data_IF_895134439364
#
_entry.id   IF_895134439364
#
_cell.length_a   1.000
_cell.length_b   1.000
_cell.length_c   1.000
_cell.angle_alpha   90.00
_cell.angle_beta   90.00
_cell.angle_gamma   90.00
#
_symmetry.space_group_name_H-M   'P 1'
#
loop_
_entity.id
_entity.type
_entity.pdbx_description
1 polymer ?
#
# COMPACT_ATOMS: atom_id res chain seq x y z
N UNK A 1 71.45 11.22 35.47
CA UNK A 1 71.51 10.64 34.31
C UNK A 1 70.77 9.26 34.79
N UNK A 2 69.46 9.00 34.91
CA UNK A 2 69.40 7.53 35.15
C UNK A 2 67.71 7.67 34.08
N UNK A 3 67.97 7.01 32.62
CA UNK A 3 67.05 7.13 31.40
C UNK A 3 66.53 5.66 31.88
N UNK A 4 66.38 4.68 32.74
CA UNK A 4 66.24 2.96 33.24
C UNK A 4 64.98 3.36 34.24
N UNK A 5 63.97 3.69 34.12
CA UNK A 5 62.69 3.17 34.55
C UNK A 5 61.52 3.37 33.71
N UNK A 6 61.59 3.86 32.84
CA UNK A 6 60.93 4.16 31.59
C UNK A 6 59.97 2.95 30.65
N UNK A 7 60.79 1.81 30.97
CA UNK A 7 61.04 0.47 29.43
C UNK A 7 59.92 -0.22 29.76
N UNK A 8 59.71 -0.91 30.91
CA UNK A 8 58.61 -2.11 31.51
C UNK A 8 57.21 -2.04 31.85
N UNK A 9 56.73 -1.79 31.24
CA UNK A 9 55.35 -2.41 31.04
C UNK A 9 55.23 -2.81 29.83
N UNK A 10 55.65 -4.08 29.51
CA UNK A 10 55.13 -4.81 28.37
C UNK A 10 53.75 -5.76 29.20
N UNK A 11 52.51 -5.41 29.23
CA UNK A 11 51.31 -5.69 29.88
C UNK A 11 51.47 -7.70 29.27
N UNK A 12 51.21 -8.16 30.29
CA UNK A 12 51.19 -9.29 29.80
C UNK A 12 49.94 -9.83 28.68
N UNK A 13 50.37 -11.41 27.87
CA UNK A 13 49.49 -11.22 26.77
C UNK A 13 47.73 -11.67 27.71
N UNK A 14 47.89 -12.43 28.81
CA UNK A 14 46.48 -12.26 29.72
C UNK A 14 45.64 -11.24 29.93
N UNK A 15 46.02 -10.05 29.85
CA UNK A 15 45.74 -8.79 30.67
C UNK A 15 45.37 -8.08 29.12
N UNK A 16 46.24 -8.39 27.66
CA UNK A 16 45.54 -7.71 26.76
C UNK A 16 44.24 -8.47 26.54
N UNK A 17 44.15 -9.42 26.34
CA UNK A 17 43.16 -10.61 25.85
C UNK A 17 41.95 -10.22 26.85
N UNK A 18 42.29 -10.26 28.12
CA UNK A 18 40.92 -9.89 28.98
C UNK A 18 40.32 -8.37 28.82
N UNK A 19 41.45 -7.45 28.96
CA UNK A 19 40.68 -5.68 28.60
C UNK A 19 40.17 -6.13 27.15
N UNK A 20 40.78 -6.58 25.91
CA UNK A 20 39.38 -6.79 25.13
C UNK A 20 38.37 -7.08 25.10
N UNK A 21 38.10 -8.60 25.86
CA UNK A 21 36.74 -9.02 26.10
C UNK A 21 36.44 -8.42 27.28
N UNK A 22 36.65 -7.64 27.87
CA UNK A 22 35.75 -6.65 28.23
C UNK A 22 35.51 -5.42 27.94
N UNK A 23 35.92 -4.66 27.23
CA UNK A 23 35.60 -3.91 26.04
C UNK A 23 34.59 -4.08 24.81
N UNK A 24 35.28 -5.67 24.66
CA UNK A 24 33.93 -6.10 23.11
C UNK A 24 32.86 -6.44 23.79
N UNK A 25 32.83 -7.15 25.40
CA UNK A 25 31.28 -6.87 26.21
C UNK A 25 30.38 -5.86 26.14
N UNK A 26 31.59 -4.81 26.39
CA UNK A 26 30.60 -3.50 26.39
C UNK A 26 30.04 -2.93 25.05
N UNK A 27 30.97 -3.34 24.23
CA UNK A 27 30.12 -2.74 22.70
C UNK A 27 29.52 -3.82 22.48
N UNK A 28 28.72 -4.84 22.60
CA UNK A 28 27.82 -5.70 22.40
C UNK A 28 26.41 -5.44 23.27
N UNK A 29 26.98 -5.05 24.68
CA UNK A 29 25.66 -4.13 25.27
C UNK A 29 24.75 -2.73 24.69
N UNK A 30 26.36 -2.13 23.92
CA UNK A 30 26.23 -0.61 23.45
C UNK A 30 25.38 -0.85 22.49
N UNK A 31 25.86 -1.72 21.32
CA UNK A 31 25.31 -2.58 19.89
C UNK A 31 23.76 -3.03 20.07
N UNK A 32 23.34 -3.45 21.55
CA UNK A 32 21.69 -3.72 22.06
C UNK A 32 21.42 -2.62 22.37
N UNK A 33 21.54 -1.51 22.70
CA UNK A 33 21.00 -0.22 22.93
C UNK A 33 21.06 0.50 21.51
N UNK A 34 21.62 0.99 21.11
CA UNK A 34 21.33 1.13 19.36
C UNK A 34 20.13 0.25 18.58
N UNK A 35 20.25 -0.69 18.85
CA UNK A 35 19.38 -1.99 17.96
C UNK A 35 17.69 -0.70 18.78
N UNK A 36 17.69 -0.99 19.97
CA UNK A 36 16.50 -0.53 20.72
C UNK A 36 16.05 0.99 20.23
N UNK A 37 16.96 1.65 20.06
CA UNK A 37 17.01 3.04 19.56
C UNK A 37 16.51 2.90 17.67
N UNK A 38 16.98 2.29 17.38
CA UNK A 38 16.70 2.24 15.91
C UNK A 38 15.36 1.44 15.72
N UNK A 39 14.60 0.14 17.00
CA UNK A 39 13.34 -0.07 16.77
C UNK A 39 12.59 1.09 16.88
N UNK A 40 12.76 2.12 17.80
CA UNK A 40 12.21 3.13 18.17
C UNK A 40 11.92 4.52 17.40
N UNK A 41 12.88 4.03 15.97
CA UNK A 41 13.06 4.85 15.09
C UNK A 41 14.10 5.84 14.95
N UNK A 42 14.66 6.13 16.65
CA UNK A 42 15.40 7.28 17.12
C UNK A 42 16.79 7.51 16.13
N UNK A 43 17.05 6.40 15.54
CA UNK A 43 18.24 6.21 14.19
C UNK A 43 17.95 5.89 13.17
N UNK A 44 18.67 5.98 12.47
CA UNK A 44 18.42 5.61 11.03
C UNK A 44 18.98 4.40 10.49
N UNK A 45 19.15 3.27 9.04
CA UNK A 45 19.63 2.43 9.15
C UNK A 45 21.21 2.74 8.70
N UNK A 46 21.43 3.69 8.06
CA UNK A 46 23.03 4.23 8.34
C UNK A 46 24.16 3.84 9.29
N UNK A 47 23.14 4.33 10.31
CA UNK A 47 23.79 4.64 11.52
C UNK A 47 24.34 3.79 12.83
N UNK A 48 23.00 2.38 12.37
CA UNK A 48 22.64 1.30 12.90
C UNK A 48 23.45 -0.07 12.47
N UNK A 49 23.76 0.37 10.35
CA UNK A 49 24.77 -0.60 10.05
C UNK A 49 26.13 -0.51 10.66
N UNK A 50 26.74 0.87 10.33
CA UNK A 50 27.99 1.42 11.02
C UNK A 50 28.51 0.96 12.59
N UNK A 51 27.16 1.33 13.18
CA UNK A 51 27.27 0.22 14.22
C UNK A 51 27.73 -1.01 14.56
N UNK A 52 26.72 -1.61 13.29
CA UNK A 52 26.91 -3.45 13.51
C UNK A 52 28.47 -3.44 12.51
N UNK A 53 28.77 -3.02 11.67
CA UNK A 53 30.31 -3.32 11.49
C UNK A 53 31.26 -2.66 12.51
N UNK A 54 31.18 -1.89 13.16
CA UNK A 54 32.23 -1.23 13.97
C UNK A 54 32.82 -2.65 15.31
N UNK A 55 31.10 -2.74 15.47
CA UNK A 55 31.32 -4.14 16.56
C UNK A 55 31.91 -5.93 16.13
N UNK A 56 31.14 -5.86 15.05
CA UNK A 56 31.75 -7.14 14.04
C UNK A 56 33.08 -7.19 13.94
N UNK A 57 33.84 -6.18 13.28
CA UNK A 57 34.75 -6.26 12.63
C UNK A 57 36.12 -6.31 13.18
N UNK A 58 36.30 -5.64 14.50
CA UNK A 58 36.86 -5.53 15.93
C UNK A 58 37.20 -6.82 16.25
N UNK A 59 35.68 -7.44 16.46
CA UNK A 59 35.61 -8.89 16.92
C UNK A 59 36.70 -9.93 16.37
N UNK A 60 36.11 -9.90 15.24
CA UNK A 60 36.73 -10.69 13.93
C UNK A 60 38.52 -10.69 13.88
N UNK A 61 38.60 -9.12 13.41
CA UNK A 61 39.84 -9.53 13.54
C UNK A 61 40.81 -9.55 14.87
N UNK A 62 40.56 -9.06 16.16
CA UNK A 62 41.18 -9.70 17.56
C UNK A 62 40.61 -11.31 17.38
N UNK A 63 40.09 -12.24 17.23
CA UNK A 63 39.54 -13.36 17.23
C UNK A 63 40.88 -13.84 16.50
N UNK A 64 40.81 -13.87 15.19
CA UNK A 64 41.87 -13.95 14.25
C UNK A 64 43.58 -14.19 15.12
N UNK A 65 43.89 -12.90 15.04
CA UNK A 65 44.81 -12.85 15.66
C UNK A 65 45.76 -13.58 17.03
N UNK A 66 44.63 -13.53 18.08
CA UNK A 66 44.81 -13.98 19.14
C UNK A 66 44.21 -15.41 19.67
N UNK A 67 43.24 -15.61 18.80
CA UNK A 67 42.48 -17.11 19.48
C UNK A 67 43.44 -18.00 19.84
N UNK A 68 44.99 -18.16 19.23
CA UNK A 68 45.69 -19.16 19.49
C UNK A 68 46.22 -18.98 21.42
N UNK A 69 46.24 -17.62 21.73
CA UNK A 69 46.96 -17.51 22.99
C UNK A 69 45.85 -17.17 23.93
N UNK A 70 44.73 -17.65 23.85
CA UNK A 70 43.30 -17.40 24.54
C UNK A 70 43.27 -19.18 25.17
N UNK A 71 42.75 -18.72 26.46
CA UNK A 71 42.13 -20.12 27.37
C UNK A 71 41.06 -20.41 26.89
N UNK A 72 40.19 -21.72 27.26
CA UNK A 72 39.36 -22.32 26.58
C UNK A 72 37.85 -21.45 27.16
N UNK A 73 38.46 -21.22 28.55
CA UNK A 73 37.10 -20.22 29.26
C UNK A 73 36.86 -18.78 28.38
N UNK A 74 38.14 -18.24 27.70
CA UNK A 74 38.09 -16.98 27.26
C UNK A 74 37.80 -17.47 26.01
N UNK A 75 38.20 -18.20 25.00
CA UNK A 75 37.56 -18.70 23.68
C UNK A 75 35.76 -18.58 24.10
N UNK A 76 35.57 -19.46 25.15
CA UNK A 76 34.00 -19.51 25.33
C UNK A 76 33.56 -18.09 25.59
N UNK A 77 33.81 -17.05 25.99
CA UNK A 77 33.12 -15.79 26.37
C UNK A 77 33.22 -15.02 25.47
N UNK A 78 33.96 -15.24 24.50
CA UNK A 78 34.28 -14.41 22.75
C UNK A 78 33.00 -14.86 22.47
N UNK A 79 32.31 -16.49 22.31
CA UNK A 79 32.03 -17.38 21.65
C UNK A 79 30.06 -16.70 22.26
N UNK A 80 30.20 -16.85 23.29
CA UNK A 80 28.97 -15.81 23.95
C UNK A 80 28.34 -14.91 23.28
N UNK A 81 29.48 -13.70 23.16
CA UNK A 81 29.41 -12.28 22.91
C UNK A 81 29.16 -12.37 21.58
N UNK A 82 29.84 -13.20 20.77
CA UNK A 82 29.07 -13.48 19.23
C UNK A 82 28.21 -13.60 18.70
N UNK A 83 27.75 -14.82 19.59
CA UNK A 83 25.87 -15.46 19.02
C UNK A 83 25.77 -14.49 19.68
N UNK A 84 25.69 -13.43 21.01
CA UNK A 84 24.61 -12.73 21.47
C UNK A 84 24.41 -11.57 19.86
N UNK A 85 25.73 -10.91 19.45
CA UNK A 85 26.10 -10.16 18.54
C UNK A 85 25.34 -10.39 17.00
N UNK A 86 25.44 -11.58 16.81
CA UNK A 86 24.58 -12.20 15.74
C UNK A 86 23.05 -12.91 15.91
N UNK A 87 23.02 -12.81 17.01
CA UNK A 87 21.24 -12.64 17.32
C UNK A 87 20.87 -11.43 17.20
N UNK A 88 21.28 -10.47 17.85
CA UNK A 88 20.76 -9.07 17.30
C UNK A 88 20.53 -8.71 16.14
N UNK A 89 21.68 -8.91 15.42
CA UNK A 89 21.77 -8.68 13.99
C UNK A 89 20.74 -9.20 13.18
N UNK A 90 20.39 -10.62 13.77
CA UNK A 90 19.35 -11.42 12.94
C UNK A 90 18.04 -10.64 13.24
N UNK A 91 18.07 -10.82 14.02
CA UNK A 91 16.44 -9.93 14.72
C UNK A 91 16.15 -8.41 13.99
N UNK A 92 17.40 -7.70 13.95
CA UNK A 92 17.21 -6.59 13.09
C UNK A 92 16.90 -6.86 12.07
N UNK A 93 17.59 -7.34 11.42
CA UNK A 93 17.55 -7.64 9.82
C UNK A 93 15.71 -8.23 10.03
N UNK A 94 15.89 -9.66 10.54
CA UNK A 94 14.37 -9.75 10.41
C UNK A 94 13.28 -8.94 10.45
N UNK A 95 13.63 -7.88 11.14
CA UNK A 95 12.47 -6.56 11.13
C UNK A 95 12.49 -5.26 10.56
N UNK A 96 13.76 -5.59 9.48
CA UNK A 96 13.85 -4.72 8.62
C UNK A 96 12.99 -5.65 7.45
N UNK A 97 13.05 -6.70 7.12
CA UNK A 97 12.21 -7.81 6.07
C UNK A 97 11.06 -7.33 6.07
N UNK A 98 10.59 -7.38 7.42
CA UNK A 98 8.91 -7.25 8.03
C UNK A 98 8.68 -5.96 7.59
N UNK A 99 9.29 -4.74 7.96
CA UNK A 99 9.26 -3.22 7.47
C UNK A 99 9.05 -3.14 6.15
N UNK A 100 9.95 -3.59 5.22
CA UNK A 100 10.13 -3.71 4.09
C UNK A 100 8.89 -4.42 3.22
N UNK A 101 8.23 -5.44 3.72
CA UNK A 101 7.66 -6.28 3.12
C UNK A 101 6.18 -5.18 3.15
N UNK A 102 5.83 -4.48 4.66
CA UNK A 102 4.86 -3.70 4.89
C UNK A 102 5.07 -2.60 3.71
N UNK A 103 6.44 -1.93 3.33
CA UNK A 103 6.14 -1.00 2.58
C UNK A 103 5.99 -1.22 1.23
N UNK A 104 6.26 -2.55 0.59
CA UNK A 104 5.48 -3.34 -0.67
C UNK A 104 4.19 -3.11 -0.30
N UNK A 105 3.90 -3.52 0.68
CA UNK A 105 2.29 -3.62 0.31
C UNK A 105 1.40 -2.11 0.11
N UNK A 106 2.07 -1.23 1.16
CA UNK A 106 1.79 0.23 0.60
C UNK A 106 1.65 0.58 -0.51
N UNK A 107 3.33 0.53 -1.04
CA UNK A 107 3.40 0.92 -2.30
C UNK A 107 2.81 0.60 -3.64
N UNK A 108 2.50 -0.78 -3.11
CA UNK A 108 1.55 -1.29 -4.25
C UNK A 108 0.17 -1.11 -4.42
N UNK A 109 -0.43 -1.01 -3.14
CA UNK A 109 -1.76 -0.14 -3.01
C UNK A 109 -2.16 1.53 -3.59
N UNK A 110 -0.66 1.78 -3.45
CA UNK A 110 -0.75 3.42 -3.98
C UNK A 110 -0.44 3.43 -5.15
N UNK A 111 0.01 2.38 -5.84
CA UNK A 111 0.51 2.20 -7.74
C UNK A 111 2.02 2.52 -7.85
N UNK A 112 2.93 2.62 -6.76
CA UNK A 112 4.22 3.10 -6.61
C UNK A 112 5.41 2.24 -7.45
N UNK A 113 5.04 1.27 -8.25
CA UNK A 113 5.59 0.69 -8.80
C UNK A 113 7.23 0.18 -8.42
N UNK A 114 7.78 1.52 -9.09
CA UNK A 114 8.75 1.35 -9.17
C UNK A 114 9.42 1.23 -7.73
N UNK A 115 9.04 1.73 -6.63
CA UNK A 115 9.64 1.55 -4.62
C UNK A 115 9.49 -0.13 -4.48
N UNK A 116 8.35 -0.38 -5.37
CA UNK A 116 7.85 -2.21 -4.95
C UNK A 116 9.10 -2.80 -5.12
N UNK A 117 9.85 -2.80 -6.70
CA UNK A 117 10.93 -3.96 -7.47
C UNK A 117 11.89 -3.40 -6.38
N UNK A 118 12.58 -1.87 -6.04
CA UNK A 118 13.65 -1.30 -5.09
C UNK A 118 13.93 -2.12 -3.64
N UNK A 119 12.29 -1.91 -2.93
CA UNK A 119 12.31 -3.14 -1.91
C UNK A 119 12.34 -4.07 -1.20
N UNK A 120 11.94 -5.07 -3.29
CA UNK A 120 12.51 -6.77 -3.17
C UNK A 120 13.89 -6.75 -3.07
N UNK A 121 14.54 -6.00 -3.85
CA UNK A 121 15.41 -6.02 -3.85
C UNK A 121 16.42 -5.63 -2.54
N UNK A 122 16.19 -4.37 -1.65
CA UNK A 122 16.43 -4.43 -0.67
C UNK A 122 16.14 -5.64 0.41
N UNK A 123 15.11 -6.27 0.74
CA UNK A 123 14.95 -7.65 1.04
C UNK A 123 16.16 -8.66 0.76
N UNK A 124 16.20 -8.79 -0.81
CA UNK A 124 17.25 -9.83 -1.11
C UNK A 124 18.55 -9.28 -0.04
N UNK A 125 19.02 -8.29 -0.19
CA UNK A 125 20.24 -8.14 0.29
C UNK A 125 20.61 -8.20 2.32
N UNK A 126 19.64 -7.74 2.39
CA UNK A 126 19.50 -7.90 3.78
C UNK A 126 19.25 -9.53 4.05
N UNK A 127 18.85 -10.17 3.46
CA UNK A 127 18.85 -12.02 3.50
C UNK A 127 20.27 -12.50 3.41
N UNK A 128 20.92 -11.19 2.04
CA UNK A 128 22.53 -11.87 1.92
C UNK A 128 23.20 -11.74 3.17
N UNK A 129 23.25 -10.62 3.77
CA UNK A 129 23.99 -10.02 4.75
C UNK A 129 23.79 -10.89 6.41
N UNK A 130 22.79 -11.18 6.95
CA UNK A 130 22.52 -12.17 7.53
C UNK A 130 23.18 -13.48 7.68
N UNK A 131 22.87 -14.14 6.20
CA UNK A 131 23.32 -15.60 5.99
C UNK A 131 24.20 -16.35 5.48
N UNK A 132 25.55 -15.19 5.48
CA UNK A 132 26.56 -14.99 4.38
C UNK A 132 27.53 -15.83 5.03
N UNK A 133 27.35 -16.38 6.30
CA UNK A 133 28.10 -16.99 7.11
C UNK A 133 28.05 -18.75 7.34
N UNK A 134 29.72 -19.05 6.72
CA UNK A 134 29.73 -20.67 6.25
C UNK A 134 29.29 -21.67 7.88
N UNK A 135 27.68 -22.13 7.15
CA UNK A 135 27.73 -22.86 8.09
C UNK A 135 26.37 -23.86 7.26
N UNK A 136 26.44 -25.40 6.51
CA UNK A 136 25.05 -26.01 6.15
C UNK A 136 23.79 -25.21 5.91
N UNK A 137 23.41 -25.10 7.60
CA UNK A 137 21.89 -25.04 7.78
C UNK A 137 21.65 -23.19 7.94
N UNK A 138 22.19 -22.40 7.94
CA UNK A 138 22.44 -20.82 7.49
C UNK A 138 22.21 -20.83 6.41
N UNK A 139 23.33 -21.62 5.69
CA UNK A 139 22.78 -21.63 3.83
C UNK A 139 21.35 -22.40 3.44
N UNK A 140 21.02 -23.36 4.00
CA UNK A 140 20.03 -23.76 3.97
C UNK A 140 18.27 -23.08 4.15
N UNK A 141 18.71 -22.24 5.28
CA UNK A 141 17.90 -20.99 5.44
C UNK A 141 17.62 -19.94 4.90
N UNK A 142 19.00 -19.59 4.33
CA UNK A 142 19.20 -18.62 2.96
C UNK A 142 18.30 -18.64 2.12
N UNK A 143 18.05 -19.65 1.28
CA UNK A 143 18.14 -20.20 -0.03
C UNK A 143 16.48 -20.37 0.32
N UNK A 144 15.66 -20.77 1.07
CA UNK A 144 14.54 -20.98 1.70
C UNK A 144 13.74 -19.61 1.50
N UNK A 145 14.12 -18.60 2.32
CA UNK A 145 13.80 -17.38 2.03
C UNK A 145 14.26 -16.45 0.80
N UNK A 146 15.32 -16.54 0.29
CA UNK A 146 15.24 -16.35 -1.11
C UNK A 146 14.22 -17.03 -2.13
N UNK A 147 13.92 -18.00 -1.98
CA UNK A 147 13.31 -18.85 -2.76
C UNK A 147 11.62 -18.30 -2.64
N UNK A 148 11.25 -17.74 -0.93
CA UNK A 148 9.60 -17.43 -0.92
C UNK A 148 10.03 -16.07 -1.10
N UNK A 149 10.77 -15.22 -1.13
CA UNK A 149 10.93 -13.86 -1.73
C UNK A 149 10.49 -13.71 -3.14
N UNK A 150 11.35 -14.84 -3.88
CA UNK A 150 10.98 -14.90 -5.21
C UNK A 150 9.95 -15.11 -5.95
N UNK A 151 9.00 -16.27 -4.97
CA UNK A 151 7.67 -16.44 -5.08
C UNK A 151 6.80 -15.08 -4.83
N UNK A 152 7.21 -14.39 -3.75
CA UNK A 152 6.13 -13.21 -3.71
C UNK A 152 6.57 -11.93 -4.57
N UNK A 153 8.23 -11.97 -4.96
CA UNK A 153 7.86 -11.30 -6.47
C UNK A 153 7.33 -11.20 -7.62
N UNK A 154 7.50 -12.85 -7.65
CA UNK A 154 7.14 -12.89 -9.27
C UNK A 154 5.20 -12.73 -8.76
N UNK A 155 4.82 -13.06 -7.94
CA UNK A 155 3.29 -12.52 -7.66
C UNK A 155 3.06 -11.09 -8.02
N UNK A 156 3.79 -10.48 -6.91
CA UNK A 156 3.89 -9.06 -7.43
C UNK A 156 3.90 -8.48 -8.84
N UNK A 157 4.93 -8.91 -9.35
CA UNK A 157 5.03 -8.44 -11.06
C UNK A 157 3.96 -8.52 -11.74
N UNK A 158 3.47 -9.80 -11.49
CA UNK A 158 2.62 -10.69 -12.29
C UNK A 158 1.33 -9.56 -12.22
N UNK A 159 0.82 -9.07 -11.12
CA UNK A 159 -0.13 -8.25 -10.19
C UNK A 159 0.22 -6.74 -10.86
N UNK A 160 1.30 -6.24 -10.57
CA UNK A 160 1.94 -4.98 -11.29
C UNK A 160 1.45 -4.94 -12.73
N UNK A 161 1.84 -5.79 -13.68
CA UNK A 161 1.41 -5.93 -15.57
C UNK A 161 0.00 -5.44 -15.18
N UNK A 162 -0.97 -6.34 -14.53
CA UNK A 162 -2.41 -6.27 -15.01
C UNK A 162 -2.65 -4.68 -14.26
N UNK A 163 -2.36 -4.31 -12.99
CA UNK A 163 -2.71 -2.98 -12.89
C UNK A 163 -2.11 -2.01 -13.18
N UNK A 164 -0.76 -1.89 -13.44
CA UNK A 164 -0.42 -1.28 -15.22
C UNK A 164 -0.86 -0.57 -16.09
N UNK A 165 -1.62 -1.75 -16.48
CA UNK A 165 -2.76 -2.01 -17.93
C UNK A 165 -3.86 -1.00 -17.15
N UNK A 166 -4.70 -1.22 -16.46
CA UNK A 166 -5.08 -0.18 -15.60
C UNK A 166 -5.69 1.06 -15.82
N UNK A 167 -3.96 0.91 -14.94
CA UNK A 167 -3.85 2.62 -14.96
C UNK A 167 -3.77 3.43 -16.13
N UNK A 168 -3.13 2.82 -17.43
CA UNK A 168 -3.29 3.40 -18.68
C UNK A 168 -4.26 3.39 -19.18
N UNK A 169 -5.32 3.07 -18.83
CA UNK A 169 -6.54 2.55 -19.72
C UNK A 169 -7.75 3.22 -18.59
N UNK A 170 -7.65 3.76 -17.64
CA UNK A 170 -8.84 4.09 -16.97
C UNK A 170 -8.89 5.52 -17.29
N UNK A 171 -7.69 6.67 -18.05
CA UNK A 171 -7.85 7.67 -18.16
C UNK A 171 -7.88 8.59 -19.61
N UNK A 172 -8.35 7.73 -20.86
CA UNK A 172 -8.44 7.55 -21.85
C UNK A 172 -8.38 8.93 -22.85
N UNK A 173 -7.67 9.68 -23.33
CA UNK A 173 -7.25 10.71 -24.32
C UNK A 173 -9.40 11.16 -24.98
N UNK A 174 -9.65 10.19 -25.12
CA UNK A 174 -10.97 10.47 -25.85
C UNK A 174 -11.94 8.98 -25.05
N UNK A 175 -13.02 9.12 -24.58
CA UNK A 175 -13.78 8.10 -24.22
C UNK A 175 -14.99 7.24 -25.13
N UNK A 176 -14.37 6.95 -26.29
CA UNK A 176 -15.23 6.25 -26.95
C UNK A 176 -15.62 4.61 -26.76
N UNK A 177 -16.64 3.96 -27.01
CA UNK A 177 -16.89 2.44 -27.05
C UNK A 177 -15.79 1.72 -27.17
N UNK A 178 -14.67 2.17 -27.58
CA UNK A 178 -13.61 1.23 -28.45
C UNK A 178 -12.76 1.39 -26.61
N UNK A 179 -12.26 2.35 -25.81
CA UNK A 179 -11.50 2.46 -25.02
C UNK A 179 -12.24 2.29 -23.70
N UNK A 180 -13.96 2.59 -23.32
CA UNK A 180 -14.49 1.52 -22.63
C UNK A 180 -14.30 0.34 -22.70
N UNK A 181 -13.93 -0.30 -23.76
CA UNK A 181 -14.02 -1.75 -23.64
C UNK A 181 -12.88 -2.32 -23.55
N UNK A 182 -11.94 -1.61 -23.57
CA UNK A 182 -10.62 -1.17 -23.07
C UNK A 182 -10.37 -1.26 -21.47
N UNK A 183 -11.21 -0.90 -21.25
CA UNK A 183 -11.03 -0.53 -19.22
C UNK A 183 -11.76 -1.64 -18.66
N UNK A 184 -13.38 -1.88 -19.25
CA UNK A 184 -13.50 -3.28 -18.59
C UNK A 184 -13.10 -4.50 -19.27
N UNK A 185 -12.27 -4.87 -20.51
CA UNK A 185 -11.45 -6.22 -20.47
C UNK A 185 -10.03 -5.95 -19.51
N UNK A 186 -10.00 -5.08 -18.77
CA UNK A 186 -8.34 -4.61 -17.87
C UNK A 186 -9.10 -4.99 -16.73
N UNK A 187 -10.11 -4.69 -16.58
CA UNK A 187 -10.92 -5.39 -15.15
C UNK A 187 -10.87 -6.60 -15.09
N UNK A 188 -11.71 -7.05 -16.23
CA UNK A 188 -11.65 -8.53 -16.23
C UNK A 188 -10.73 -9.34 -16.22
N UNK A 189 -9.65 -8.97 -16.75
CA UNK A 189 -8.52 -9.25 -16.96
C UNK A 189 -7.32 -9.97 -15.17
N UNK A 190 -7.69 -8.58 -14.65
CA UNK A 190 -7.71 -9.15 -13.32
C UNK A 190 -8.30 -9.58 -12.47
N UNK A 191 -9.99 -9.80 -12.53
CA UNK A 191 -10.45 -10.90 -11.88
C UNK A 191 -10.14 -12.16 -12.30
N UNK A 192 -9.89 -12.53 -13.86
CA UNK A 192 -9.51 -13.84 -14.01
C UNK A 192 -8.07 -14.47 -13.64
N UNK A 193 -7.30 -13.54 -13.93
CA UNK A 193 -6.12 -13.61 -13.18
C UNK A 193 -5.65 -14.63 -12.25
N UNK A 194 -6.69 -13.59 -11.31
CA UNK A 194 -6.37 -13.13 -9.74
C UNK A 194 -7.60 -14.17 -8.81
N UNK A 195 -8.53 -14.60 -9.15
CA UNK A 195 -9.67 -15.02 -8.37
C UNK A 195 -9.16 -16.57 -7.63
N UNK A 196 -8.05 -17.27 -8.40
CA UNK A 196 -7.66 -18.54 -7.54
C UNK A 196 -6.28 -18.08 -6.55
N UNK A 197 -5.55 -16.94 -6.46
CA UNK A 197 -5.04 -16.58 -5.97
C UNK A 197 -5.39 -16.77 -4.43
N UNK A 198 -4.62 -16.92 -3.51
CA UNK A 198 -4.25 -17.26 -1.82
C UNK A 198 -4.37 -16.16 -1.33
N UNK A 199 -5.36 -15.89 -0.34
CA UNK A 199 -5.00 -14.57 0.63
C UNK A 199 -4.22 -14.07 0.87
N UNK A 200 -3.09 -12.97 0.34
CA UNK A 200 -1.45 -12.72 0.55
C UNK A 200 -1.97 -11.35 0.76
N UNK A 201 -0.60 -10.59 1.67
CA UNK A 201 -0.89 -9.04 2.18
C UNK A 201 -0.45 -8.37 0.64
N UNK A 202 0.07 -9.03 -0.70
CA UNK A 202 0.40 -8.58 -1.59
C UNK A 202 -1.26 -8.61 -2.46
N UNK A 203 -1.99 -9.89 -2.71
CA UNK A 203 -3.05 -9.57 -3.26
C UNK A 203 -4.33 -8.61 -2.41
N UNK A 204 -3.86 -8.72 -1.11
CA UNK A 204 -4.63 -7.68 -0.35
C UNK A 204 -4.83 -6.02 -1.08
N UNK A 205 -3.25 -5.72 -1.05
CA UNK A 205 -2.79 -4.47 -1.45
C UNK A 205 -3.15 -3.92 -3.12
N UNK A 206 -3.03 -5.06 -3.77
CA UNK A 206 -3.50 -5.16 -5.36
C UNK A 206 -4.81 -5.20 -5.28
N UNK A 207 -5.79 -5.71 -4.72
CA UNK A 207 -7.15 -5.69 -4.43
C UNK A 207 -7.52 -3.99 -3.76
N UNK A 208 -6.99 -3.64 -2.56
CA UNK A 208 -7.42 -2.35 -2.60
C UNK A 208 -6.78 -1.19 -3.78
N UNK A 209 -5.28 -1.16 -4.69
CA UNK A 209 -5.36 -0.31 -5.56
C UNK A 209 -6.74 -0.55 -7.22
N UNK A 210 -6.78 -1.79 -7.15
CA UNK A 210 -8.51 -1.97 -7.76
C UNK A 210 -9.21 -1.00 -7.36
N UNK A 211 -9.70 -1.15 -6.30
CA UNK A 211 -10.58 -0.36 -5.61
C UNK A 211 -10.31 1.86 -6.08
N UNK A 212 -9.16 1.46 -5.63
CA UNK A 212 -8.45 2.98 -6.21
C UNK A 212 -8.73 2.97 -7.48
N UNK A 213 -8.29 2.56 -8.46
CA UNK A 213 -8.46 2.84 -9.89
C UNK A 213 -9.89 3.08 -10.66
N UNK A 214 -11.02 1.82 -9.56
CA UNK A 214 -12.14 1.89 -10.04
C UNK A 214 -12.60 3.33 -9.31
N UNK A 215 -12.50 4.02 -8.47
CA UNK A 215 -12.46 5.49 -7.83
C UNK A 215 -12.20 6.41 -8.77
N UNK A 216 -10.96 6.39 -9.47
CA UNK A 216 -10.75 7.08 -10.23
C UNK A 216 -11.26 7.64 -11.38
N UNK A 217 -11.95 6.25 -11.93
CA UNK A 217 -12.33 5.95 -13.34
C UNK A 217 -13.87 6.70 -12.94
N UNK A 218 -14.56 6.59 -11.86
CA UNK A 218 -15.68 6.93 -11.12
C UNK A 218 -15.91 8.92 -11.35
N UNK A 219 -14.51 9.27 -10.71
CA UNK A 219 -14.57 10.41 -10.56
C UNK A 219 -14.16 11.05 -12.10
N UNK A 220 -13.35 10.35 -12.87
CA UNK A 220 -12.86 10.24 -14.42
C UNK A 220 -14.00 10.76 -14.78
N UNK A 221 -15.08 9.91 -15.24
CA UNK A 221 -16.32 9.98 -16.03
C UNK A 221 -17.25 11.22 -15.36
N UNK A 222 -17.40 11.06 -13.90
CA UNK A 222 -18.07 12.12 -13.79
C UNK A 222 -17.62 13.63 -13.90
N UNK A 223 -16.34 14.16 -14.24
CA UNK A 223 -16.03 15.15 -15.10
C UNK A 223 -16.30 15.38 -16.11
N UNK A 224 -16.96 16.72 -16.41
CA UNK A 224 -18.38 17.07 -17.80
C UNK A 224 -17.63 17.00 -19.00
N UNK A 225 -16.53 16.27 -19.00
CA UNK A 225 -15.95 16.87 -20.32
C UNK A 225 -16.16 15.34 -21.39
N UNK A 226 -16.66 14.20 -21.02
CA UNK A 226 -16.62 12.71 -21.07
C UNK A 226 -18.25 12.33 -21.96
N UNK A 227 -19.09 12.53 -21.38
CA UNK A 227 -20.69 12.02 -21.23
C UNK A 227 -21.76 13.43 -21.44
N UNK A 228 -21.49 14.33 -20.68
CA UNK A 228 -22.50 15.07 -20.26
C UNK A 228 -24.18 14.22 -19.83
N UNK A 229 -23.49 13.19 -19.83
CA UNK A 229 -24.93 12.43 -19.30
C UNK A 229 -24.76 11.16 -18.34
N UNK A 230 -24.71 11.80 -17.45
CA UNK A 230 -24.68 10.45 -15.97
C UNK A 230 -25.06 9.43 -15.86
N UNK A 231 -26.31 9.38 -16.60
CA UNK A 231 -27.01 8.04 -16.72
C UNK A 231 -26.13 7.03 -17.46
N UNK A 232 -25.15 7.41 -18.80
CA UNK A 232 -24.77 6.59 -19.42
C UNK A 232 -23.12 6.31 -18.19
N UNK A 233 -22.76 7.44 -17.89
CA UNK A 233 -21.77 7.38 -17.16
C UNK A 233 -21.28 5.89 -15.85
N UNK A 234 -23.25 6.10 -15.42
CA UNK A 234 -23.53 5.19 -14.13
C UNK A 234 -23.44 3.63 -14.87
N UNK A 235 -23.99 3.52 -15.82
CA UNK A 235 -24.60 2.44 -16.55
C UNK A 235 -22.43 1.76 -17.27
N UNK A 236 -22.00 2.52 -17.60
CA UNK A 236 -20.84 1.61 -18.07
C UNK A 236 -19.87 1.64 -16.33
N UNK A 237 -19.93 2.51 -15.74
CA UNK A 237 -19.35 2.43 -14.25
C UNK A 237 -19.52 0.76 -13.49
N UNK A 238 -21.33 0.68 -13.89
CA UNK A 238 -22.08 -0.56 -13.32
C UNK A 238 -21.31 -1.92 -13.99
N UNK A 239 -20.97 -1.71 -15.02
CA UNK A 239 -20.37 -3.22 -15.81
C UNK A 239 -19.28 -3.07 -15.24
N UNK A 240 -18.20 -2.36 -14.71
CA UNK A 240 -16.98 -2.76 -14.45
C UNK A 240 -17.11 -2.76 -12.68
N UNK A 241 -18.17 -2.55 -12.07
CA UNK A 241 -18.86 -3.02 -10.95
C UNK A 241 -18.85 -4.44 -11.02
N UNK A 242 -19.64 -4.97 -12.36
CA UNK A 242 -20.24 -6.68 -11.85
C UNK A 242 -19.50 -7.46 -11.98
N UNK A 243 -18.12 -6.85 -12.93
CA UNK A 243 -16.70 -7.78 -13.12
C UNK A 243 -15.91 -7.42 -11.68
N UNK A 244 -16.38 -6.98 -10.58
CA UNK A 244 -15.37 -6.74 -9.93
C UNK A 244 -15.54 -7.48 -8.46
N UNK A 245 -17.36 -7.24 -7.97
CA UNK A 245 -18.42 -7.56 -7.28
C UNK A 245 -18.03 -8.90 -6.14
N UNK A 246 -17.94 -9.80 -7.49
CA UNK A 246 -17.75 -10.95 -6.75
C UNK A 246 -16.38 -11.93 -6.16
N UNK A 247 -15.00 -10.77 -6.69
CA UNK A 247 -13.69 -10.99 -6.47
C UNK A 247 -13.12 -10.06 -5.07
N UNK A 248 -13.63 -9.76 -4.74
CA UNK A 248 -13.12 -8.63 -3.56
C UNK A 248 -13.46 -8.80 -2.35
N UNK A 249 -13.44 -8.87 -1.57
CA UNK A 249 -13.64 -8.66 0.15
C UNK A 249 -14.48 -8.22 0.77
N UNK A 250 -15.43 -8.60 1.80
CA UNK A 250 -16.17 -7.91 1.89
C UNK A 250 -16.47 -5.90 2.30
N UNK A 251 -15.36 -6.08 2.86
CA UNK A 251 -14.99 -4.37 3.02
C UNK A 251 -14.46 -3.84 1.58
N UNK A 252 -14.01 -4.06 0.77
CA UNK A 252 -13.80 -3.76 0.06
C UNK A 252 -15.12 -3.85 -1.23
N UNK A 253 -15.98 -4.57 -1.49
CA UNK A 253 -17.00 -4.53 -1.80
C UNK A 253 -18.35 -3.25 -1.20
N UNK A 254 -18.30 -3.17 -0.11
CA UNK A 254 -18.40 -1.53 0.67
C UNK A 254 -18.00 -0.42 -0.36
N UNK A 255 -16.81 -0.43 0.01
CA UNK A 255 -16.37 0.92 -0.83
C UNK A 255 -16.41 0.85 -2.54
N UNK A 256 -16.32 -0.04 -2.98
CA UNK A 256 -17.04 -0.35 -4.40
C UNK A 256 -18.53 0.26 -4.25
N UNK A 257 -19.61 -0.46 -3.61
CA UNK A 257 -20.75 -0.29 -3.16
C UNK A 257 -20.81 1.74 -3.38
N UNK A 258 -19.92 2.52 -2.27
CA UNK A 258 -19.90 3.53 -2.14
C UNK A 258 -19.69 4.34 -3.35
N UNK A 259 -18.41 4.17 -4.17
CA UNK A 259 -18.46 4.40 -5.34
C UNK A 259 -19.62 4.53 -6.49
N UNK A 260 -20.16 3.65 -6.62
CA UNK A 260 -20.71 3.20 -7.37
C UNK A 260 -22.28 3.93 -7.33
N UNK A 261 -22.67 4.14 -5.84
CA UNK A 261 -24.05 4.77 -5.50
C UNK A 261 -23.84 6.34 -5.89
N UNK A 262 -22.59 6.86 -5.25
CA UNK A 262 -22.21 8.48 -5.79
C UNK A 262 -22.44 8.82 -6.92
N UNK A 263 -22.43 8.07 -7.98
CA UNK A 263 -22.74 8.16 -8.98
C UNK A 263 -23.71 7.88 -9.74
N UNK A 264 -24.87 7.28 -8.98
CA UNK A 264 -25.97 7.10 -9.74
C UNK A 264 -26.93 8.34 -9.94
N UNK A 265 -27.64 8.27 -11.21
CA UNK A 265 -28.34 9.17 -11.17
C UNK A 265 -29.50 9.51 -10.08
N UNK A 266 -30.15 10.67 -10.39
CA UNK A 266 -31.44 10.52 -9.18
C UNK A 266 -32.42 10.33 -10.28
N UNK A 267 -33.32 8.95 -9.43
CA UNK A 267 -34.12 8.18 -9.56
C UNK A 267 -35.55 8.85 -10.36
N UNK A 268 -36.31 9.43 -11.35
CA UNK A 268 -37.38 9.30 -11.97
C UNK A 268 -38.09 10.20 -11.18
N UNK A 269 -38.66 9.29 -10.12
CA UNK A 269 -39.41 10.01 -8.72
C UNK A 269 -38.42 11.64 -7.95
N UNK A 270 -37.46 11.10 -8.14
CA UNK A 270 -36.64 12.25 -7.22
C UNK A 270 -36.55 13.42 -8.19
N UNK A 271 -36.08 13.23 -9.36
CA UNK A 271 -36.17 14.08 -10.34
C UNK A 271 -38.01 14.91 -10.26
N UNK A 272 -38.74 14.37 -10.29
CA UNK A 272 -40.23 14.44 -10.14
C UNK A 272 -40.42 15.79 -9.11
N UNK A 273 -39.98 14.85 -8.07
CA UNK A 273 -40.06 15.69 -6.64
C UNK A 273 -39.38 17.11 -6.76
N UNK A 274 -38.00 17.00 -7.08
CA UNK A 274 -37.66 17.98 -7.43
C UNK A 274 -37.88 19.50 -8.22
N UNK A 275 -38.51 19.42 -9.32
CA UNK A 275 -38.80 19.52 -10.24
C UNK A 275 -40.12 20.15 -9.52
N UNK A 276 -40.91 19.76 -9.43
CA UNK A 276 -42.26 20.17 -8.45
C UNK A 276 -41.98 21.04 -7.30
N UNK A 277 -40.83 20.62 -6.19
CA UNK A 277 -40.30 21.61 -5.44
C UNK A 277 -39.97 23.21 -5.76
N UNK A 278 -39.37 23.26 -6.75
CA UNK A 278 -38.63 23.83 -7.74
C UNK A 278 -39.67 25.06 -8.34
N UNK A 279 -41.18 24.41 -8.73
CA UNK A 279 -42.31 25.03 -9.06
C UNK A 279 -42.84 26.06 -7.61
N UNK A 280 -42.95 25.06 -6.86
CA UNK A 280 -43.37 25.91 -5.61
C UNK A 280 -42.48 26.88 -5.29
N UNK A 281 -41.05 26.78 -5.49
CA UNK A 281 -40.55 27.89 -5.09
C UNK A 281 -39.99 28.74 -5.53
N UNK A 282 -40.38 28.36 -6.94
CA UNK A 282 -40.53 29.77 -7.92
C UNK A 282 -41.53 31.28 -7.95
N UNK A 283 -40.27 32.21 -7.62
CA UNK A 283 -41.39 33.54 -7.35
C UNK A 283 -41.54 34.58 -7.83
N UNK A 284 -40.73 34.40 -9.09
CA UNK A 284 -40.70 35.14 -10.47
C UNK A 284 -41.62 34.77 -11.46
N UNK A 285 -42.31 35.57 -11.98
CA UNK A 285 -43.51 34.91 -13.39
C UNK A 285 -42.31 34.30 -14.47
N UNK A 286 -40.77 34.66 -14.65
CA UNK A 286 -39.48 34.20 -15.11
C UNK A 286 -39.33 32.71 -14.54
N UNK A 287 -39.28 32.51 -13.57
CA UNK A 287 -39.04 31.26 -12.77
C UNK A 287 -40.01 30.64 -12.99
N UNK A 288 -40.92 31.11 -12.27
CA UNK A 288 -42.15 30.36 -12.33
C UNK A 288 -42.32 29.26 -14.08
N UNK A 289 -42.51 29.91 -15.22
CA UNK A 289 -42.44 29.55 -16.62
C UNK A 289 -41.44 28.75 -16.84
N UNK A 290 -40.15 28.81 -16.46
CA UNK A 290 -39.41 27.90 -16.92
C UNK A 290 -39.55 26.99 -15.99
N UNK A 291 -39.95 26.64 -14.44
CA UNK A 291 -39.67 25.37 -13.53
C UNK A 291 -41.11 24.57 -14.06
N UNK A 292 -42.05 25.60 -14.85
CA UNK A 292 -43.39 24.91 -15.22
C UNK A 292 -43.05 23.99 -16.34
N UNK A 293 -42.07 24.76 -17.26
CA UNK A 293 -42.20 24.45 -18.41
C UNK A 293 -41.55 22.99 -18.61
N UNK A 294 -39.90 23.07 -17.60
CA UNK A 294 -39.17 21.78 -16.96
C UNK A 294 -39.88 20.57 -16.08
N UNK A 295 -41.01 20.82 -15.84
CA UNK A 295 -42.03 20.48 -15.03
C UNK A 295 -42.82 19.43 -16.03
N UNK A 296 -43.60 20.13 -17.10
CA UNK A 296 -44.59 19.64 -18.49
C UNK A 296 -43.41 18.75 -18.91
N UNK A 297 -42.79 19.17 -19.66
CA UNK A 297 -41.73 18.42 -20.15
C UNK A 297 -41.55 17.05 -19.58
N UNK A 298 -41.02 16.94 -18.40
CA UNK A 298 -40.75 15.92 -17.81
C UNK A 298 -41.64 15.13 -17.62
N UNK A 299 -42.74 15.42 -17.61
CA UNK A 299 -44.24 14.54 -16.92
C UNK A 299 -44.79 13.87 -18.55
N UNK A 300 -44.73 14.40 -19.36
CA UNK A 300 -44.98 14.00 -21.16
C UNK A 300 -43.81 13.17 -21.30
N UNK A 301 -42.67 13.12 -20.98
CA UNK A 301 -41.50 11.89 -21.13
C UNK A 301 -41.62 10.74 -20.27
N UNK A 302 -42.03 10.70 -18.96
CA UNK A 302 -42.44 9.81 -18.16
C UNK A 302 -43.82 9.74 -16.90
N UNK A 303 -44.54 9.48 -18.21
CA UNK A 303 -46.33 9.64 -17.73
C UNK A 303 -46.48 8.29 -16.89
N UNK A 304 -45.78 7.19 -16.39
CA UNK A 304 -46.12 6.06 -15.49
C UNK A 304 -45.56 6.43 -14.20
N UNK A 305 -45.19 8.02 -13.93
CA UNK A 305 -44.93 8.29 -12.66
C UNK A 305 -45.91 8.11 -11.61
N UNK A 306 -45.98 7.10 -10.20
CA UNK A 306 -47.55 7.61 -9.39
C UNK A 306 -47.85 8.96 -9.15
N UNK A 307 -46.61 9.67 -8.72
CA UNK A 307 -47.29 11.02 -7.94
C UNK A 307 -47.50 12.17 -9.02
N UNK A 308 -47.44 11.86 -10.09
CA UNK A 308 -48.05 12.94 -11.34
C UNK A 308 -49.22 13.56 -11.63
N UNK A 309 -50.05 13.03 -10.58
CA UNK A 309 -51.54 13.29 -10.75
C UNK A 309 -52.06 13.97 -9.30
N UNK A 310 -51.25 13.60 -8.93
CA UNK A 310 -51.22 14.62 -7.39
C UNK A 310 -50.60 15.97 -7.70
N UNK A 311 -49.22 15.77 -7.85
CA UNK A 311 -48.37 17.14 -8.58
C UNK A 311 -48.83 17.79 -9.57
N UNK A 312 -49.66 17.89 -10.65
CA UNK A 312 -50.13 18.52 -11.34
C UNK A 312 -51.46 19.00 -11.13
N UNK A 313 -52.07 18.92 -9.72
CA UNK A 313 -53.11 19.65 -9.31
C UNK A 313 -52.69 20.61 -8.68
N UNK A 314 -51.29 20.02 -7.40
CA UNK A 314 -51.17 21.12 -6.96
C UNK A 314 -50.78 22.35 -7.35
N UNK A 315 -49.49 22.11 -8.48
CA UNK A 315 -48.91 23.18 -9.23
C UNK A 315 -50.13 23.83 -9.79
N UNK A 316 -51.33 23.90 -10.65
CA UNK A 316 -52.17 24.26 -10.90
C UNK A 316 -52.94 24.94 -9.83
N UNK A 317 -53.04 24.80 -8.72
CA UNK A 317 -53.65 25.27 -7.60
C UNK A 317 -52.90 26.12 -7.18
N UNK A 318 -51.44 26.42 -6.94
CA UNK A 318 -50.16 27.06 -6.50
C UNK A 318 -49.89 28.39 -7.97
N UNK A 319 -49.98 27.98 -9.08
CA UNK A 319 -50.16 29.07 -10.24
C UNK A 319 -51.12 30.35 -10.01
N UNK A 320 -52.22 29.30 -9.75
CA UNK A 320 -53.67 30.33 -9.59
C UNK A 320 -53.61 31.08 -8.44
N UNK A 321 -53.09 30.47 -7.51
CA UNK A 321 -52.75 31.21 -6.47
C UNK A 321 -52.15 32.56 -6.47
N UNK A 322 -50.96 32.54 -7.38
CA UNK A 322 -49.82 33.44 -7.64
C UNK A 322 -50.55 34.82 -8.57
N UNK A 323 -51.40 34.25 -9.24
CA UNK A 323 -52.53 35.13 -10.12
C UNK A 323 -51.67 34.72 -11.60
N UNK A 324 -51.23 33.85 -11.89
CA UNK A 324 -51.01 33.28 -12.98
C UNK A 324 -51.74 32.37 -13.77
N UNK A 325 -51.99 32.46 -14.94
CA UNK A 325 -53.46 31.60 -15.41
C UNK A 325 -52.53 30.72 -16.55
#
# INVERSE_FOLDING_TARGET
MSIIDDLNQISEPEDVVEDFLASFGQKCVGFGYYCDQYMREEINLGEITRRMSEATAEGESFFEIHHAMMSPQQVNRYHVMQQTLDSMTTDLIETEIKRNRAVISEALSKGEYFIVNITFNSIQSSIYMVYSTPGQTQQAERDRKLAALQQEQELAQALMKVLKVIDQKIRPEHFDEQAYHKVVKAFQIYVEYFKRIEPSPIKSAADERVVLQFTDLADYLASQDYFGDRQLAYEKLSLCYAALKDHVSAERLWKLDKVRERMRPPSTSETLDQLYQEVLAATTETNIYSAVVAFNNFIQQHPGEPAISRYKREVQAHIKRLGFS
#
